data_IF_147487747533
#
_entry.id   IF_147487747533
#
_cell.length_a   1.000
_cell.length_b   1.000
_cell.length_c   1.000
_cell.angle_alpha   90.00
_cell.angle_beta   90.00
_cell.angle_gamma   90.00
#
_symmetry.space_group_name_H-M   'P 1'
#
loop_
_entity.id
_entity.type
_entity.pdbx_description
1 polymer ?
#
# COMPACT_ATOMS: atom_id res chain seq x y z
N UNK A 1 -26.81 -5.00 -26.92
CA UNK A 1 -25.32 -4.61 -26.12
C UNK A 1 -26.17 -4.19 -24.88
N UNK A 2 -25.46 -5.65 -24.15
CA UNK A 2 -26.42 -5.37 -22.39
C UNK A 2 -25.78 -4.43 -21.34
N UNK A 3 -24.68 -3.47 -22.22
CA UNK A 3 -24.44 -2.79 -21.22
C UNK A 3 -23.94 -1.28 -22.14
N UNK A 4 -23.95 0.11 -21.08
CA UNK A 4 -23.50 1.16 -21.54
C UNK A 4 -22.01 2.02 -21.63
N UNK A 5 -21.93 3.14 -22.57
CA UNK A 5 -20.92 3.61 -21.73
C UNK A 5 -20.48 4.04 -20.96
N UNK A 6 -21.33 4.57 -19.83
CA UNK A 6 -21.89 4.56 -18.55
C UNK A 6 -21.65 3.66 -17.38
N UNK A 7 -22.06 2.47 -18.34
CA UNK A 7 -21.88 1.24 -17.20
C UNK A 7 -20.07 1.12 -16.94
N UNK A 8 -19.47 0.97 -18.42
CA UNK A 8 -17.68 1.25 -18.71
C UNK A 8 -17.06 2.37 -17.49
N UNK A 9 -17.50 3.69 -17.89
CA UNK A 9 -17.39 4.09 -16.56
C UNK A 9 -17.61 4.21 -15.07
N UNK A 10 -18.56 3.70 -14.65
CA UNK A 10 -18.71 3.20 -13.73
C UNK A 10 -17.83 2.46 -12.91
N UNK A 11 -17.83 1.42 -13.62
CA UNK A 11 -16.44 0.18 -13.52
C UNK A 11 -15.55 0.21 -13.22
N UNK A 12 -15.12 1.26 -14.00
CA UNK A 12 -13.48 1.78 -13.96
C UNK A 12 -13.40 2.90 -12.47
N UNK A 13 -14.72 3.42 -12.03
CA UNK A 13 -14.65 4.25 -11.19
C UNK A 13 -14.56 3.57 -9.65
N UNK A 14 -15.08 2.22 -9.92
CA UNK A 14 -14.90 1.21 -8.76
C UNK A 14 -13.84 0.52 -8.74
N UNK A 15 -12.78 0.12 -9.62
CA UNK A 15 -12.09 -1.03 -9.56
C UNK A 15 -10.77 -0.14 -10.31
N UNK A 16 -10.26 1.25 -10.49
CA UNK A 16 -9.39 1.63 -10.88
C UNK A 16 -8.98 1.13 -12.25
N UNK A 17 -9.25 -0.08 -12.72
CA UNK A 17 -8.88 -0.40 -14.00
C UNK A 17 -8.86 0.50 -15.11
N UNK A 18 -8.01 0.43 -16.16
CA UNK A 18 -8.09 0.60 -17.74
C UNK A 18 -9.27 0.32 -18.35
N UNK A 19 -10.21 1.57 -19.25
CA UNK A 19 -11.20 1.57 -19.87
C UNK A 19 -11.24 0.58 -20.66
N UNK A 20 -10.81 -0.50 -20.88
CA UNK A 20 -10.60 -0.77 -22.44
C UNK A 20 -10.96 -2.44 -21.71
N UNK A 21 -10.00 -2.91 -20.33
CA UNK A 21 -10.23 -3.99 -19.41
C UNK A 21 -11.61 -4.08 -18.82
N UNK A 22 -12.41 -2.68 -18.50
CA UNK A 22 -13.80 -2.58 -17.96
C UNK A 22 -14.67 -3.33 -19.02
N UNK A 23 -14.48 -2.52 -20.03
CA UNK A 23 -15.49 -3.21 -21.17
C UNK A 23 -15.13 -4.53 -21.70
N UNK A 24 -13.99 -4.60 -21.32
CA UNK A 24 -14.19 -6.74 -21.51
C UNK A 24 -15.05 -6.98 -21.00
N UNK A 25 -14.59 -6.66 -19.40
CA UNK A 25 -14.89 -7.40 -18.14
C UNK A 25 -16.42 -7.32 -18.59
N UNK A 26 -17.38 -6.28 -18.95
CA UNK A 26 -18.43 -6.25 -18.58
C UNK A 26 -19.02 -7.00 -20.51
N UNK A 27 -18.61 -6.89 -21.36
CA UNK A 27 -18.84 -7.95 -22.70
C UNK A 27 -18.78 -9.11 -22.47
N UNK A 28 -18.09 -10.01 -21.46
CA UNK A 28 -17.49 -11.13 -20.96
C UNK A 28 -19.07 -12.02 -19.84
N UNK A 29 -19.21 -10.90 -19.13
CA UNK A 29 -20.41 -11.22 -17.71
C UNK A 29 -21.26 -10.44 -18.33
N UNK A 30 -21.81 -10.36 -19.61
CA UNK A 30 -22.97 -9.40 -20.22
C UNK A 30 -23.73 -8.65 -19.72
N UNK A 31 -22.83 -7.62 -19.19
CA UNK A 31 -23.07 -6.58 -18.55
C UNK A 31 -23.25 -6.44 -16.41
N UNK A 32 -23.13 -7.33 -16.30
CA UNK A 32 -23.30 -7.94 -14.99
C UNK A 32 -21.96 -7.08 -14.15
N UNK A 33 -22.62 -6.30 -13.66
CA UNK A 33 -21.26 -5.07 -12.97
C UNK A 33 -20.64 -6.68 -11.56
N UNK A 34 -21.48 -7.02 -10.67
CA UNK A 34 -20.25 -7.42 -9.72
C UNK A 34 -19.68 -8.74 -10.37
N UNK A 35 -19.67 -9.90 -11.52
CA UNK A 35 -19.21 -10.58 -12.03
C UNK A 35 -18.14 -9.86 -13.10
N UNK A 36 -18.43 -8.71 -13.45
CA UNK A 36 -17.07 -7.71 -13.90
C UNK A 36 -15.92 -7.56 -13.32
N UNK A 37 -16.56 -7.33 -12.06
CA UNK A 37 -15.12 -7.05 -10.60
C UNK A 37 -14.80 -8.24 -10.86
N UNK A 38 -15.20 -9.21 -10.16
CA UNK A 38 -15.06 -11.11 -9.98
C UNK A 38 -14.10 -11.27 -11.37
N UNK A 39 -14.33 -10.90 -12.70
CA UNK A 39 -13.36 -11.50 -13.43
C UNK A 39 -12.13 -9.98 -14.17
N UNK A 40 -12.38 -9.16 -13.74
CA UNK A 40 -10.96 -8.15 -13.55
C UNK A 40 -10.49 -8.46 -12.60
N UNK A 41 -10.72 -9.26 -11.60
CA UNK A 41 -9.97 -9.74 -10.12
C UNK A 41 -9.26 -10.64 -10.40
N UNK A 42 -9.91 -12.46 -11.27
CA UNK A 42 -9.14 -13.26 -11.55
C UNK A 42 -8.45 -12.65 -12.84
N UNK A 43 -8.30 -11.97 -13.55
CA UNK A 43 -7.21 -11.54 -14.84
C UNK A 43 -6.60 -10.68 -14.20
N UNK A 44 -6.76 -9.96 -13.36
CA UNK A 44 -5.66 -9.26 -12.43
C UNK A 44 -4.75 -9.74 -12.33
N UNK A 45 -4.65 -11.32 -10.94
CA UNK A 45 -4.11 -12.25 -10.60
C UNK A 45 -3.23 -12.78 -11.72
N UNK A 46 -3.68 -12.95 -13.05
CA UNK A 46 -3.04 -13.86 -13.89
C UNK A 46 -2.07 -12.91 -14.65
N UNK A 47 -2.52 -10.99 -14.85
CA UNK A 47 -1.59 -10.60 -15.35
C UNK A 47 -0.47 -9.78 -14.03
N UNK A 48 -0.81 -9.82 -12.49
CA UNK A 48 0.52 -9.94 -11.48
C UNK A 48 1.42 -10.86 -11.65
N UNK A 49 0.64 -11.70 -11.69
CA UNK A 49 1.26 -13.72 -12.03
C UNK A 49 2.84 -13.22 -13.21
N UNK A 50 2.23 -12.81 -14.66
CA UNK A 50 3.50 -12.56 -15.49
C UNK A 50 4.82 -11.46 -14.98
N UNK A 51 4.16 -10.63 -14.50
CA UNK A 51 5.30 -9.61 -13.57
C UNK A 51 5.78 -9.41 -12.57
N UNK A 52 5.26 -11.19 -12.14
CA UNK A 52 6.60 -11.40 -10.79
C UNK A 52 7.78 -11.14 -11.05
N UNK A 53 8.27 -12.02 -12.01
CA UNK A 53 9.49 -11.91 -12.40
C UNK A 53 10.34 -11.06 -12.89
N UNK A 54 9.55 -9.66 -12.88
CA UNK A 54 10.22 -8.05 -13.57
C UNK A 54 11.09 -7.83 -12.36
N UNK A 55 11.85 -6.88 -12.36
CA UNK A 55 12.41 -6.24 -11.60
C UNK A 55 11.82 -5.15 -11.00
N UNK A 56 11.47 -4.96 -9.97
CA UNK A 56 10.97 -3.23 -9.44
C UNK A 56 12.41 -3.04 -8.46
N UNK A 57 13.02 -2.05 -8.85
CA UNK A 57 13.93 -1.97 -8.07
C UNK A 57 13.87 -0.33 -7.87
N UNK A 58 13.04 0.64 -8.31
CA UNK A 58 12.33 2.01 -7.80
C UNK A 58 11.53 1.40 -6.80
N UNK A 59 10.77 2.93 -5.87
CA UNK A 59 9.78 2.65 -5.27
C UNK A 59 9.95 4.06 -4.02
N UNK A 60 8.99 3.71 -3.28
CA UNK A 60 9.61 4.44 -2.18
C UNK A 60 9.13 4.13 -0.53
N UNK A 61 10.08 4.39 0.48
CA UNK A 61 9.65 4.28 1.73
C UNK A 61 8.26 5.10 2.60
N UNK A 62 7.69 4.68 3.00
CA UNK A 62 6.42 5.54 3.74
C UNK A 62 6.44 5.06 4.73
N UNK A 63 5.67 5.32 6.25
CA UNK A 63 5.90 5.75 7.46
C UNK A 63 3.81 5.66 8.05
N UNK A 64 3.96 5.07 8.83
CA UNK A 64 2.60 5.36 9.57
C UNK A 64 2.67 5.27 10.94
N UNK A 65 2.64 6.88 11.85
CA UNK A 65 2.55 6.35 13.08
C UNK A 65 0.80 6.57 13.61
N UNK A 66 0.66 5.98 14.23
CA UNK A 66 -0.47 5.96 15.19
C UNK A 66 -0.76 7.35 15.97
N UNK A 67 -2.15 7.68 16.17
CA UNK A 67 -2.18 9.28 16.84
C UNK A 67 -1.81 9.30 18.54
N UNK A 68 -1.64 8.57 19.17
CA UNK A 68 -1.10 8.01 20.33
C UNK A 68 0.44 8.25 20.35
N UNK A 69 1.09 8.08 19.08
CA UNK A 69 2.26 8.11 19.22
C UNK A 69 2.98 7.10 19.46
N UNK A 70 2.35 5.64 19.87
CA UNK A 70 3.04 4.91 20.67
C UNK A 70 3.36 3.09 19.84
N UNK A 71 2.80 3.68 18.31
CA UNK A 71 3.18 2.26 16.88
C UNK A 71 3.10 3.37 15.88
N UNK A 72 4.21 2.96 15.61
CA UNK A 72 4.66 3.16 14.21
C UNK A 72 5.46 2.19 13.12
N UNK A 73 5.48 2.46 12.02
CA UNK A 73 5.40 1.41 11.10
C UNK A 73 6.48 2.28 9.83
N UNK A 74 7.28 1.97 9.58
CA UNK A 74 7.91 2.39 8.06
C UNK A 74 7.90 1.25 6.84
N UNK A 75 7.65 0.92 6.06
CA UNK A 75 7.28 0.49 4.95
C UNK A 75 8.24 0.19 3.18
N UNK A 76 8.56 -0.52 3.06
CA UNK A 76 9.73 -0.21 1.83
C UNK A 76 8.27 -0.78 0.56
N UNK A 77 8.03 0.20 -0.69
CA UNK A 77 7.11 -0.78 -1.63
C UNK A 77 8.06 -0.10 -2.82
N UNK A 78 7.82 -1.37 -3.42
CA UNK A 78 8.46 -1.07 -5.13
C UNK A 78 8.15 -1.37 -6.39
N UNK A 79 8.29 -0.99 -7.23
CA UNK A 79 7.86 -0.35 -8.49
C UNK A 79 9.16 -0.76 -9.56
N UNK A 80 8.33 -0.54 -10.89
CA UNK A 80 9.26 -0.79 -12.14
C UNK A 80 10.21 0.49 -12.42
N UNK A 81 9.37 1.45 -11.96
CA UNK A 81 10.10 3.18 -12.71
C UNK A 81 9.81 3.82 -11.11
N UNK A 82 10.78 4.99 -11.20
CA UNK A 82 10.37 6.27 -10.23
C UNK A 82 9.34 7.22 -10.74
N UNK A 83 8.92 7.16 -11.91
CA UNK A 83 8.00 7.79 -12.39
C UNK A 83 6.67 7.26 -11.41
N UNK A 84 6.25 6.07 -11.23
CA UNK A 84 5.12 5.28 -11.04
C UNK A 84 5.56 5.72 -9.59
N UNK A 85 6.43 5.65 -8.99
CA UNK A 85 7.04 5.79 -7.13
C UNK A 85 6.27 6.74 -6.92
N UNK A 86 5.97 8.23 -8.00
CA UNK A 86 5.74 9.20 -7.52
C UNK A 86 4.39 9.54 -7.90
N UNK A 87 3.68 8.76 -8.42
CA UNK A 87 1.89 9.19 -8.64
C UNK A 87 1.34 8.81 -7.31
N UNK A 88 0.31 9.55 -7.31
CA UNK A 88 -0.61 9.23 -6.10
C UNK A 88 -0.89 7.77 -5.87
N UNK A 89 -1.80 7.18 -6.75
CA UNK A 89 -2.08 5.59 -6.52
C UNK A 89 -1.09 4.78 -6.07
N UNK A 90 0.04 5.03 -6.49
CA UNK A 90 1.08 4.14 -5.65
C UNK A 90 1.22 4.74 -4.51
N UNK A 91 1.18 6.27 -3.77
CA UNK A 91 1.48 6.55 -3.10
C UNK A 91 0.52 6.22 -1.40
N UNK A 92 -0.64 6.38 -2.38
CA UNK A 92 -1.67 6.09 -1.80
C UNK A 92 -1.85 4.46 -1.52
N UNK A 93 -1.34 3.41 -1.99
CA UNK A 93 -0.81 1.91 -1.55
C UNK A 93 -0.57 2.15 -0.97
N UNK A 94 0.79 2.59 -0.89
CA UNK A 94 2.13 2.37 0.10
C UNK A 94 1.41 2.70 1.64
N UNK A 95 1.23 3.87 1.59
CA UNK A 95 0.42 4.40 2.91
C UNK A 95 -0.59 3.75 3.32
N UNK A 96 -1.58 2.84 2.80
CA UNK A 96 -2.16 2.10 3.40
C UNK A 96 -1.47 0.66 3.39
N UNK A 97 -0.45 -0.03 2.98
CA UNK A 97 -0.02 -0.47 3.46
C UNK A 97 0.80 -0.20 4.56
N UNK A 98 1.47 0.81 4.94
CA UNK A 98 1.94 1.29 6.04
C UNK A 98 0.67 1.19 7.18
N UNK A 99 -0.22 2.15 7.03
CA UNK A 99 -1.16 2.06 8.20
C UNK A 99 -1.31 0.21 8.34
N UNK A 100 -1.63 -0.51 7.95
CA UNK A 100 -1.77 -1.91 8.08
C UNK A 100 -1.22 -2.34 9.08
N UNK A 101 0.04 -2.27 8.57
CA UNK A 101 1.54 -2.63 9.13
C UNK A 101 1.29 -2.27 10.18
N UNK A 102 1.30 -0.80 10.60
CA UNK A 102 1.26 -0.82 12.42
C UNK A 102 -0.09 -0.81 12.63
N UNK A 103 -1.07 -1.04 12.72
CA UNK A 103 -2.26 -1.38 13.57
C UNK A 103 -2.69 -3.30 13.29
N UNK A 104 -2.38 -4.07 12.18
CA UNK A 104 -2.46 -5.54 12.52
C UNK A 104 -1.35 -6.36 12.53
N UNK A 105 0.19 -5.29 13.11
CA UNK A 105 1.48 -6.44 13.21
C UNK A 105 1.54 -7.52 12.76
N UNK A 106 2.08 -7.66 11.49
CA UNK A 106 2.14 -8.63 10.69
C UNK A 106 4.02 -9.14 11.07
N UNK A 107 3.54 -10.91 11.36
CA UNK A 107 5.24 -11.17 11.93
C UNK A 107 6.00 -11.09 11.37
N UNK A 108 6.02 -11.19 9.70
CA UNK A 108 6.69 -11.24 8.42
C UNK A 108 5.90 -11.06 7.00
N UNK A 109 6.55 -11.07 5.89
CA UNK A 109 5.57 -10.56 4.68
C UNK A 109 5.02 -11.68 4.38
N UNK A 110 4.96 -13.07 4.37
CA UNK A 110 4.14 -13.90 3.86
C UNK A 110 3.12 -13.47 4.71
N UNK A 111 3.55 -13.21 6.39
CA UNK A 111 2.19 -12.48 7.14
C UNK A 111 0.97 -11.87 6.74
N UNK A 112 2.20 -10.99 6.65
CA UNK A 112 1.53 -9.29 5.97
C UNK A 112 0.16 -9.90 4.29
N UNK A 113 1.00 -10.61 3.69
CA UNK A 113 0.09 -10.61 2.41
C UNK A 113 -0.93 -11.54 2.48
N UNK A 114 -1.21 -12.41 3.62
CA UNK A 114 -2.24 -13.12 3.90
C UNK A 114 -3.40 -12.68 4.96
N UNK A 115 -2.40 -11.79 5.10
CA UNK A 115 -3.84 -10.87 6.75
C UNK A 115 -4.73 -10.04 5.93
N UNK A 116 -6.06 -9.74 6.30
CA UNK A 116 -7.18 -9.17 5.73
C UNK A 116 -6.63 -7.61 5.87
N UNK A 117 -7.31 -6.70 5.31
CA UNK A 117 -6.87 -5.39 5.10
C UNK A 117 -7.97 -4.51 6.08
N UNK A 118 -6.98 -3.78 7.09
CA UNK A 118 -7.69 -2.76 8.33
C UNK A 118 -8.83 -2.06 7.54
N UNK A 119 -9.04 -1.69 6.50
CA UNK A 119 -9.85 -1.00 6.32
C UNK A 119 -11.31 -1.63 5.04
N UNK A 120 -10.68 -2.90 4.64
CA UNK A 120 -11.38 -3.56 3.75
C UNK A 120 -11.63 -5.06 4.28
N UNK A 121 -12.07 -5.83 4.63
CA UNK A 121 -11.83 -7.05 5.08
C UNK A 121 -12.35 -8.06 4.21
N UNK A 122 -12.81 -7.37 2.86
CA UNK A 122 -12.90 -8.23 1.60
C UNK A 122 -11.81 -8.72 1.13
N UNK A 123 -10.46 -7.69 1.25
CA UNK A 123 -9.61 -8.22 0.75
C UNK A 123 -8.36 -8.62 1.47
N UNK A 124 -7.62 -9.43 0.99
CA UNK A 124 -5.91 -9.76 1.23
C UNK A 124 -5.04 -8.03 1.01
N UNK A 125 -4.00 -8.35 1.51
CA UNK A 125 -3.03 -7.57 1.03
C UNK A 125 -2.36 -8.19 -0.03
N UNK A 126 -2.31 -9.29 -0.23
CA UNK A 126 -1.78 -9.73 -1.84
C UNK A 126 -2.90 -9.30 -2.79
N UNK A 127 -4.01 -9.41 -2.82
CA UNK A 127 -5.35 -8.92 -3.40
C UNK A 127 -4.79 -7.03 -3.70
N UNK A 128 -4.88 -6.47 -3.20
CA UNK A 128 -4.87 -5.26 -3.01
C UNK A 128 -3.10 -4.71 -3.41
N UNK A 129 -1.99 -6.08 -3.58
CA UNK A 129 -0.82 -5.95 -4.64
C UNK A 129 -1.13 -5.80 -6.20
N UNK A 130 -1.91 -6.80 -6.14
CA UNK A 130 -2.58 -7.87 -7.46
C UNK A 130 -3.13 -6.30 -8.00
N UNK A 131 -4.31 -5.58 -7.58
CA UNK A 131 -5.41 -4.88 -7.97
C UNK A 131 -3.95 -3.49 -8.50
N UNK A 132 -3.03 -3.22 -7.10
CA UNK A 132 -2.71 -2.13 -7.83
C UNK A 132 -1.63 -2.49 -9.27
N UNK A 133 -1.12 -3.33 -9.04
CA UNK A 133 -0.14 -3.85 -10.27
C UNK A 133 -1.15 -4.12 -11.68
N UNK A 134 -2.51 -4.36 -11.43
CA UNK A 134 -2.92 -4.14 -12.65
C UNK A 134 -3.66 -2.69 -13.20
N UNK A 135 -3.68 -2.10 -11.88
CA UNK A 135 -4.43 -0.41 -11.84
C UNK A 135 -2.73 0.48 -12.96
N UNK A 136 -2.27 0.05 -11.85
CA UNK A 136 -0.90 1.13 -12.03
C UNK A 136 0.02 0.68 -13.37
N UNK A 137 -0.06 -0.55 -13.76
CA UNK A 137 0.31 -1.63 -14.86
C UNK A 137 1.97 -1.81 -14.59
N UNK A 138 2.60 -1.61 -13.73
CA UNK A 138 3.88 -2.16 -13.41
C UNK A 138 3.71 -2.92 -12.02
N UNK A 139 5.10 -3.81 -11.82
CA UNK A 139 5.08 -4.40 -10.40
C UNK A 139 5.23 -4.41 -9.84
N UNK A 140 4.36 -4.03 -8.76
CA UNK A 140 4.37 -3.62 -7.37
C UNK A 140 4.81 -5.05 -6.29
N UNK A 141 5.64 -4.42 -5.19
CA UNK A 141 5.83 -5.60 -4.20
C UNK A 141 6.01 -4.63 -2.82
N UNK A 142 5.86 -5.73 -1.96
CA UNK A 142 6.42 -4.71 -0.41
C UNK A 142 7.35 -5.63 -0.35
N UNK A 143 8.92 -4.91 0.07
CA UNK A 143 10.15 -5.66 0.01
C UNK A 143 10.23 -5.78 1.51
N UNK A 144 9.97 -4.68 2.14
CA UNK A 144 10.10 -5.04 4.05
C UNK A 144 9.64 -3.97 4.57
N UNK A 145 9.29 -4.03 6.07
CA UNK A 145 8.93 -3.14 6.56
C UNK A 145 9.95 -3.31 8.24
N UNK A 146 9.41 -2.21 9.20
CA UNK A 146 9.66 -2.45 10.64
C UNK A 146 8.65 -1.82 11.44
N UNK A 147 8.19 -2.41 12.21
CA UNK A 147 7.46 -1.78 13.32
C UNK A 147 7.64 -1.68 15.05
N UNK A 148 7.66 -0.77 15.19
CA UNK A 148 7.96 -0.32 16.90
C UNK A 148 6.72 -0.21 17.74
N UNK A 149 6.46 -0.97 18.33
CA UNK A 149 5.25 -0.77 19.75
C UNK A 149 5.76 -0.41 21.02
N UNK A 150 5.35 0.66 21.90
CA UNK A 150 6.32 1.15 22.83
C UNK A 150 5.37 2.22 23.92
N UNK A 151 5.94 1.84 25.55
CA UNK A 151 5.32 2.16 26.13
C UNK A 151 5.58 4.15 25.97
N UNK A 152 6.96 4.57 25.50
CA UNK A 152 7.49 5.84 25.13
C UNK A 152 6.83 6.19 24.35
N UNK A 153 7.82 6.78 22.95
CA UNK A 153 7.46 7.48 22.21
C UNK A 153 7.83 6.68 20.54
N UNK A 154 7.21 6.80 19.76
CA UNK A 154 7.50 6.21 18.03
C UNK A 154 7.80 7.67 17.50
N UNK A 155 9.08 7.87 17.04
CA UNK A 155 9.27 9.00 16.08
C UNK A 155 9.34 8.58 14.54
N UNK A 156 9.32 9.34 13.44
CA UNK A 156 9.90 8.89 12.10
C UNK A 156 10.18 10.00 11.11
N UNK A 157 10.98 9.60 9.98
CA UNK A 157 11.58 10.82 9.38
C UNK A 157 11.37 10.14 7.89
N UNK A 158 10.98 11.10 7.41
CA UNK A 158 11.11 10.56 5.50
C UNK A 158 11.87 11.11 4.55
N UNK A 159 13.05 11.05 4.21
CA UNK A 159 13.85 12.01 3.71
C UNK A 159 13.91 11.79 1.77
N UNK A 160 13.58 12.79 0.90
CA UNK A 160 14.09 12.89 -0.28
C UNK A 160 13.18 12.01 -1.11
N UNK A 161 11.81 12.60 -0.60
CA UNK A 161 10.84 12.24 -0.95
C UNK A 161 10.45 10.50 -1.33
N UNK A 162 10.71 9.72 -0.29
CA UNK A 162 10.98 8.22 -0.07
C UNK A 162 11.94 7.28 0.01
N UNK A 163 13.23 8.07 -0.39
CA UNK A 163 14.26 7.45 -0.73
C UNK A 163 14.71 6.67 0.47
N UNK A 164 14.73 7.53 1.68
CA UNK A 164 15.16 7.31 2.97
C UNK A 164 14.23 7.03 4.03
N UNK A 165 13.58 6.40 4.76
CA UNK A 165 12.83 6.20 5.98
C UNK A 165 13.76 5.88 6.80
N UNK A 166 13.36 6.98 8.25
CA UNK A 166 14.27 6.25 9.60
C UNK A 166 12.87 5.98 10.40
N UNK A 167 12.60 5.35 11.65
CA UNK A 167 11.88 4.81 12.43
C UNK A 167 12.73 4.61 14.07
N UNK A 168 12.28 5.18 15.06
CA UNK A 168 12.66 5.65 15.95
C UNK A 168 11.82 5.55 17.26
N UNK A 169 12.59 4.27 18.49
CA UNK A 169 11.51 4.03 19.60
C UNK A 169 12.26 5.29 20.72
N UNK A 170 11.67 5.82 21.23
CA UNK A 170 12.34 6.25 22.62
C UNK A 170 11.54 5.79 23.87
N UNK A 171 12.18 4.96 24.36
CA UNK A 171 12.23 4.73 25.98
C UNK A 171 12.09 5.53 27.23
N UNK A 172 11.37 6.06 27.24
CA UNK A 172 11.11 7.16 28.74
C UNK A 172 9.53 6.97 29.02
N UNK A 173 9.84 7.35 30.52
CA UNK A 173 8.33 7.65 31.70
C UNK A 173 8.09 9.28 31.19
N UNK A 174 8.63 10.09 30.58
CA UNK A 174 8.53 11.20 30.57
C UNK A 174 6.59 12.00 29.83
N UNK A 175 6.13 10.43 29.51
CA UNK A 175 4.86 10.69 28.98
C UNK A 175 4.91 11.70 27.09
N UNK A 176 4.11 12.53 27.12
CA UNK A 176 3.97 12.67 25.83
C UNK A 176 4.05 14.25 26.07
N UNK A 177 5.23 14.42 25.86
CA UNK A 177 6.35 15.49 26.09
C UNK A 177 6.94 16.35 24.80
N UNK A 178 6.75 17.53 24.35
CA UNK A 178 7.27 18.39 23.62
C UNK A 178 8.56 18.04 23.30
N UNK A 179 9.90 18.16 24.50
CA UNK A 179 11.42 18.29 24.12
C UNK A 179 11.43 16.73 24.32
N UNK A 180 10.82 15.67 24.38
CA UNK A 180 10.81 14.25 23.81
C UNK A 180 10.96 14.16 22.25
N UNK A 181 9.34 14.56 22.54
CA UNK A 181 9.30 14.41 20.72
C UNK A 181 10.36 15.42 19.39
N UNK A 182 10.74 16.37 20.05
CA UNK A 182 11.91 17.16 19.44
C UNK A 182 12.98 16.66 19.52
N UNK A 183 13.41 15.68 20.72
CA UNK A 183 14.24 14.86 20.80
C UNK A 183 14.66 13.89 19.70
N UNK A 184 13.21 13.02 19.56
CA UNK A 184 12.97 11.89 19.01
C UNK A 184 12.81 12.34 17.47
N UNK A 185 12.54 13.81 17.11
CA UNK A 185 12.54 14.43 16.13
C UNK A 185 14.39 14.20 15.41
N UNK A 186 14.40 14.66 16.16
CA UNK A 186 16.50 14.81 15.56
C UNK A 186 17.17 13.81 15.74
N UNK A 187 17.36 12.86 16.05
CA UNK A 187 17.68 11.43 16.22
C UNK A 187 17.91 11.29 14.72
N UNK A 188 15.78 11.17 14.64
CA UNK A 188 16.00 10.52 13.31
C UNK A 188 16.33 11.72 12.51
N UNK A 189 16.99 12.60 11.98
CA UNK A 189 17.62 13.60 11.28
C UNK A 189 19.24 13.07 11.43
N UNK A 190 19.59 12.63 12.14
CA UNK A 190 21.43 12.08 12.76
C UNK A 190 21.32 10.61 11.79
N UNK A 191 20.22 9.79 11.77
CA UNK A 191 20.46 8.55 11.43
C UNK A 191 20.64 8.84 9.91
#
# INVERSE_FOLDING_TARGET
>A
MAFTAQDVKKLREMTNVGMMDCKKALQATDGDMDKAIDWLREKGLAKAAKKAGRIAAEGAVVQYITECGKVGAVVEVNCETDFVAKTDNFMNFANSVAKHVALANPADIEALNTQKFVDDETKTIENMISDATVAIGEKISIRRFARYETTGLVSSYIHMGGKVGVLVEVATEAGDNEAVKDLAHDICLQI
#
